data_IF_637702040673
#
_entry.id   IF_637702040673
#
_cell.length_a   1.000
_cell.length_b   1.000
_cell.length_c   1.000
_cell.angle_alpha   90.00
_cell.angle_beta   90.00
_cell.angle_gamma   90.00
#
_symmetry.space_group_name_H-M   'P 1'
#
loop_
_entity.id
_entity.type
_entity.pdbx_description
1 polymer ?
#
# COMPACT_ATOMS: atom_id res chain seq x y z
N UNK A 1 14.28 -15.21 8.38
CA UNK A 1 12.86 -14.28 8.47
C UNK A 1 12.52 -15.13 9.35
N UNK A 2 11.09 -14.66 10.00
CA UNK A 2 10.61 -15.55 11.07
C UNK A 2 9.26 -16.10 9.45
N UNK A 3 9.29 -16.71 10.76
CA UNK A 3 8.22 -18.01 9.79
C UNK A 3 6.88 -17.25 9.84
N UNK A 4 6.08 -17.17 8.73
CA UNK A 4 4.94 -16.91 9.08
C UNK A 4 3.80 -17.45 9.35
N UNK A 5 2.93 -17.44 10.81
CA UNK A 5 2.00 -18.14 11.32
C UNK A 5 0.90 -17.75 11.14
N UNK A 6 -0.35 -18.29 10.08
CA UNK A 6 -1.26 -18.15 9.88
C UNK A 6 -2.18 -18.82 10.81
N UNK A 7 -3.65 -17.99 11.74
CA UNK A 7 -4.44 -18.73 12.16
C UNK A 7 -5.42 -19.84 11.33
N UNK A 8 -5.87 -20.66 11.91
CA UNK A 8 -6.59 -21.78 11.49
C UNK A 8 -8.35 -20.92 11.29
N UNK A 9 -8.42 -20.31 10.46
CA UNK A 9 -9.40 -19.65 9.97
C UNK A 9 -8.98 -18.84 8.69
N UNK A 10 -10.34 -18.57 8.32
CA UNK A 10 -10.75 -17.65 7.10
C UNK A 10 -9.25 -16.32 7.11
N UNK A 11 -8.94 -16.32 6.73
CA UNK A 11 -7.64 -15.41 6.51
C UNK A 11 -8.11 -14.03 5.70
N UNK A 12 -8.76 -12.96 6.00
CA UNK A 12 -9.27 -11.85 4.81
C UNK A 12 -7.95 -11.13 4.18
N UNK A 13 -7.73 -11.01 3.46
CA UNK A 13 -7.06 -9.81 2.24
C UNK A 13 -7.90 -8.87 2.52
N UNK A 14 -6.71 -7.43 1.88
CA UNK A 14 -7.60 -6.56 1.88
C UNK A 14 -8.18 -6.18 0.31
N UNK A 15 -8.45 -5.16 0.36
CA UNK A 15 -9.17 -5.32 -1.42
C UNK A 15 -8.13 -3.74 -2.10
N UNK A 16 -9.23 -3.22 -3.24
CA UNK A 16 -8.14 -2.70 -4.09
C UNK A 16 -7.55 -1.37 -4.10
N UNK A 17 -6.28 -1.23 -3.92
CA UNK A 17 -5.90 -0.01 -3.24
C UNK A 17 -6.36 0.99 -4.02
N UNK A 18 -6.07 0.82 -5.73
CA UNK A 18 -6.19 2.10 -6.53
C UNK A 18 -7.74 2.59 -6.79
N UNK A 19 -8.55 1.60 -6.43
CA UNK A 19 -10.45 1.54 -6.63
C UNK A 19 -10.51 2.70 -5.73
N UNK A 20 -10.10 2.13 -4.07
CA UNK A 20 -10.14 3.18 -2.77
C UNK A 20 -9.79 4.23 -3.53
N UNK A 21 -8.83 4.56 -3.86
CA UNK A 21 -7.96 6.12 -3.82
C UNK A 21 -8.67 6.85 -4.99
N UNK A 22 -8.81 5.95 -5.97
CA UNK A 22 -9.84 6.45 -7.12
C UNK A 22 -11.61 7.18 -6.64
N UNK A 23 -12.02 6.64 -5.57
CA UNK A 23 -13.12 7.13 -4.88
C UNK A 23 -13.05 8.09 -3.74
N UNK A 24 -12.02 8.26 -3.65
CA UNK A 24 -11.72 9.34 -2.91
C UNK A 24 -10.72 10.75 -3.53
N UNK A 25 -10.86 10.59 -4.80
CA UNK A 25 -10.12 11.41 -5.72
C UNK A 25 -9.32 11.89 -6.08
N UNK A 26 -8.35 10.52 -6.15
CA UNK A 26 -7.15 10.65 -6.20
C UNK A 26 -6.54 9.99 -7.81
N UNK A 27 -5.76 10.47 -8.85
CA UNK A 27 -5.79 9.40 -9.92
C UNK A 27 -4.69 8.60 -9.86
N UNK A 28 -5.34 7.84 -9.99
CA UNK A 28 -4.75 6.46 -10.31
C UNK A 28 -4.40 5.90 -11.77
N UNK A 29 -4.59 6.31 -13.26
CA UNK A 29 -4.61 6.22 -14.22
C UNK A 29 -3.26 7.18 -14.70
N UNK A 30 -2.21 6.63 -14.16
CA UNK A 30 -1.30 7.34 -14.28
C UNK A 30 0.03 6.39 -14.48
N UNK A 31 1.69 6.59 -15.68
CA UNK A 31 2.71 5.62 -15.81
C UNK A 31 2.98 4.49 -14.37
N UNK A 32 2.50 5.01 -13.39
CA UNK A 32 3.24 4.01 -12.37
C UNK A 32 1.61 4.22 -11.38
N UNK A 33 0.61 3.80 -11.65
CA UNK A 33 -0.82 3.24 -11.29
C UNK A 33 -1.03 4.25 -10.09
N UNK A 34 -1.66 3.45 -9.21
CA UNK A 34 -1.71 3.74 -8.00
C UNK A 34 -0.60 4.84 -7.17
N UNK A 35 0.61 4.14 -7.41
CA UNK A 35 1.77 3.98 -6.63
C UNK A 35 2.22 5.34 -6.58
N UNK A 36 1.58 6.12 -7.58
CA UNK A 36 1.58 7.83 -7.76
C UNK A 36 1.06 8.42 -6.54
N UNK A 37 0.07 7.67 -6.07
CA UNK A 37 -0.69 8.33 -4.61
C UNK A 37 0.53 8.63 -3.98
N UNK A 38 1.44 7.54 -3.61
CA UNK A 38 2.95 7.73 -2.45
C UNK A 38 3.33 9.10 -2.34
N UNK A 39 3.39 9.95 -3.96
CA UNK A 39 3.97 11.27 -4.08
C UNK A 39 2.59 12.22 -3.80
N UNK A 40 1.79 11.94 -4.18
CA UNK A 40 0.44 12.80 -4.58
C UNK A 40 -0.30 13.11 -3.05
N UNK A 41 -0.20 12.13 -2.25
CA UNK A 41 -1.05 11.69 -1.11
C UNK A 41 -0.75 10.54 -0.41
N UNK A 42 0.09 10.67 0.34
CA UNK A 42 0.62 9.33 1.13
C UNK A 42 -0.07 9.69 2.12
N UNK A 43 -0.72 10.36 3.01
CA UNK A 43 -2.08 10.56 3.88
C UNK A 43 -3.08 9.49 3.50
N UNK A 44 -3.14 9.65 2.27
CA UNK A 44 -4.75 8.90 1.53
C UNK A 44 -4.61 7.33 1.88
N UNK A 45 -3.05 7.08 1.33
CA UNK A 45 -2.58 5.57 1.17
C UNK A 45 -2.83 5.18 2.70
N UNK A 46 -2.26 5.94 3.58
CA UNK A 46 -2.15 5.52 5.24
C UNK A 46 -4.00 5.11 5.46
N UNK A 47 -4.71 5.97 5.11
CA UNK A 47 -6.49 6.12 5.72
C UNK A 47 -6.64 4.81 4.61
N UNK A 48 -6.24 4.20 3.65
CA UNK A 48 -7.00 2.99 2.91
C UNK A 48 -6.52 2.15 3.74
N UNK A 49 -5.08 1.42 4.16
CA UNK A 49 -4.49 0.43 5.15
C UNK A 49 -5.70 0.46 6.20
N UNK A 50 -5.38 2.08 6.54
CA UNK A 50 -6.14 1.77 7.88
C UNK A 50 -7.51 1.24 7.77
N UNK A 51 -8.36 1.93 7.16
CA UNK A 51 -10.01 1.05 6.83
C UNK A 51 -9.68 0.21 6.46
N UNK A 52 -8.94 -0.65 5.63
CA UNK A 52 -9.39 -1.88 5.22
C UNK A 52 -9.21 -2.57 6.84
N UNK A 53 -7.87 -2.63 7.86
CA UNK A 53 -7.85 -3.32 8.57
C UNK A 53 -8.76 -2.73 9.73
N UNK A 54 -9.30 -1.92 9.77
CA UNK A 54 -10.83 -1.75 10.15
C UNK A 54 -12.17 -2.48 10.24
N UNK A 55 -12.45 -2.55 8.65
CA UNK A 55 -12.84 -2.94 7.93
C UNK A 55 -12.47 -4.51 8.34
N UNK A 56 -11.53 -5.44 8.89
CA UNK A 56 -11.76 -6.54 9.29
C UNK A 56 -10.46 -7.40 8.19
N UNK A 57 -9.57 -6.55 7.78
CA UNK A 57 -8.59 -7.34 6.79
C UNK A 57 -7.50 -7.49 8.14
N UNK A 58 -7.10 -8.94 8.03
CA UNK A 58 -5.92 -9.23 8.31
C UNK A 58 -4.40 -9.04 7.90
N UNK A 59 -4.75 -9.22 6.20
CA UNK A 59 -3.52 -9.18 5.82
C UNK A 59 -3.63 -7.71 4.72
N UNK A 60 -2.95 -7.05 4.86
CA UNK A 60 -3.18 -5.52 4.01
C UNK A 60 -1.60 -5.96 3.02
N UNK A 61 -1.63 -5.71 1.72
CA UNK A 61 -0.85 -5.53 0.48
C UNK A 61 -0.44 -3.60 0.42
N UNK A 62 0.96 -3.75 0.53
CA UNK A 62 1.21 -2.50 0.34
C UNK A 62 1.22 -2.05 -0.99
N UNK A 63 1.33 -0.69 -1.53
CA UNK A 63 1.13 0.39 -2.70
C UNK A 63 2.37 0.46 -3.30
N UNK A 64 3.08 -0.36 -3.65
CA UNK A 64 4.06 -1.09 -4.70
C UNK A 64 3.71 -1.29 -6.01
N UNK A 65 2.68 -1.42 -6.48
CA UNK A 65 2.30 -2.90 -7.37
C UNK A 65 3.37 -2.12 -8.95
N UNK A 66 2.90 -0.49 -8.78
CA UNK A 66 3.21 0.73 -9.86
C UNK A 66 5.21 0.83 -9.93
N UNK A 67 5.74 0.50 -8.67
CA UNK A 67 6.88 0.80 -8.86
C UNK A 67 7.81 0.49 -9.04
N UNK A 68 8.05 0.20 -10.57
CA UNK A 68 8.81 -0.44 -11.25
C UNK A 68 9.86 0.36 -12.26
N UNK A 69 10.97 -0.19 -12.16
CA UNK A 69 11.90 0.66 -12.47
C UNK A 69 11.50 2.06 -13.91
N UNK A 70 11.10 1.01 -14.88
CA UNK A 70 10.52 0.96 -16.59
C UNK A 70 9.58 1.86 -16.34
N UNK A 71 8.46 2.03 -15.46
CA UNK A 71 6.95 2.50 -14.95
C UNK A 71 7.99 3.96 -14.57
N UNK A 72 9.07 3.82 -13.60
CA UNK A 72 9.45 5.25 -13.63
C UNK A 72 10.38 6.39 -14.31
N UNK A 73 11.02 5.54 -15.16
CA UNK A 73 11.60 5.93 -16.39
C UNK A 73 10.66 6.54 -16.81
N UNK A 74 9.20 6.16 -17.59
CA UNK A 74 8.36 6.75 -18.18
C UNK A 74 7.85 8.23 -17.55
N UNK A 75 7.75 7.83 -16.11
CA UNK A 75 7.17 9.33 -14.83
C UNK A 75 8.74 10.52 -15.14
N UNK A 76 9.76 10.39 -15.53
CA UNK A 76 11.03 10.97 -15.33
C UNK A 76 11.57 10.54 -14.12
N UNK A 77 10.87 9.91 -12.77
CA UNK A 77 11.63 9.59 -11.34
C UNK A 77 12.19 8.55 -11.58
N UNK A 78 12.91 7.75 -11.82
CA UNK A 78 13.20 6.16 -11.98
C UNK A 78 14.43 6.17 -10.78
N UNK A 79 15.07 7.44 -10.41
CA UNK A 79 16.16 7.89 -9.07
C UNK A 79 15.30 7.58 -7.65
N UNK A 80 14.07 7.81 -7.74
CA UNK A 80 12.92 7.59 -6.62
C UNK A 80 12.55 6.05 -6.06
N UNK A 81 13.23 4.99 -7.11
CA UNK A 81 12.99 3.69 -6.76
C UNK A 81 12.94 2.90 -5.34
N UNK A 82 14.39 3.42 -4.77
CA UNK A 82 14.35 3.01 -3.49
C UNK A 82 13.41 3.53 -2.14
N UNK A 83 12.81 5.15 -2.88
CA UNK A 83 12.43 5.99 -1.69
C UNK A 83 10.92 5.81 -1.58
N UNK A 84 10.56 5.29 -2.76
CA UNK A 84 9.29 5.24 -2.88
C UNK A 84 8.45 3.88 -2.49
N UNK A 85 9.57 2.56 -2.85
CA UNK A 85 9.50 1.21 -2.23
C UNK A 85 9.29 1.42 -0.75
N UNK A 86 10.31 2.32 0.22
CA UNK A 86 10.42 2.59 1.54
C UNK A 86 9.36 3.01 2.38
N UNK A 87 8.59 4.09 1.24
CA UNK A 87 7.41 4.76 1.88
C UNK A 87 6.52 3.56 1.85
N UNK A 88 5.89 3.12 0.78
CA UNK A 88 5.53 2.00 0.25
C UNK A 88 5.24 0.85 1.71
N UNK A 89 6.29 0.70 1.82
CA UNK A 89 6.30 -0.53 3.21
C UNK A 89 6.41 0.25 4.51
N UNK A 90 6.54 1.71 5.12
CA UNK A 90 6.74 2.19 5.50
C UNK A 90 4.88 2.46 6.44
N UNK A 91 4.29 2.98 5.10
CA UNK A 91 2.84 3.60 5.75
C UNK A 91 2.26 2.29 5.88
N UNK A 92 2.19 0.57 4.90
CA UNK A 92 1.71 -0.38 5.88
C UNK A 92 2.00 -1.38 6.97
N UNK A 93 3.28 -0.89 7.21
CA UNK A 93 3.74 -1.33 8.78
C UNK A 93 3.47 -0.20 9.49
N UNK A 94 2.98 1.12 9.75
CA UNK A 94 3.07 1.83 10.48
C UNK A 94 1.55 1.47 11.09
N UNK A 95 0.38 1.43 10.08
CA UNK A 95 -0.93 1.12 10.48
C UNK A 95 -0.95 -0.20 11.23
N UNK A 96 0.18 -1.08 10.65
CA UNK A 96 -0.48 -2.45 10.89
C UNK A 96 0.27 -2.53 12.50
N UNK A 97 1.34 -1.18 13.11
CA UNK A 97 1.45 -1.33 14.17
C UNK A 97 0.39 -0.89 14.99
N UNK A 98 -0.20 0.62 15.02
CA UNK A 98 -1.04 1.53 15.22
C UNK A 98 -2.34 0.05 15.54
N UNK A 99 -2.20 -0.58 14.89
CA UNK A 99 -3.50 -0.97 15.18
C UNK A 99 -4.06 -2.48 15.94
N UNK A 100 -2.81 -2.80 16.96
CA UNK A 100 -2.94 -3.70 18.21
C UNK A 100 -3.20 -4.97 17.60
N UNK A 101 -3.24 -5.34 16.16
CA UNK A 101 -3.55 -6.95 15.68
C UNK A 101 -2.54 -7.27 15.64
N UNK A 102 -2.79 -8.84 15.20
CA UNK A 102 -1.61 -9.78 14.75
C UNK A 102 -0.73 -9.31 13.90
N UNK A 103 0.30 -9.24 14.29
CA UNK A 103 1.56 -9.17 13.11
C UNK A 103 1.83 -10.03 12.24
N UNK A 104 1.63 -9.65 10.95
CA UNK A 104 2.02 -10.44 9.76
C UNK A 104 2.93 -10.14 9.27
#
# INVERSE_FOLDING_TARGET
MPELKLPQRTILLDGGMGRELRFRGIDVMTSIWSARALIDAPQVVREVHSDFITAGADIITINSYGIVKSNLAWAGIEDRFKDLNRLACSLAQEIGRASCRERV
#
